data_IF_578798634030
#
_entry.id   IF_578798634030
#
_cell.length_a   1.000
_cell.length_b   1.000
_cell.length_c   1.000
_cell.angle_alpha   90.00
_cell.angle_beta   90.00
_cell.angle_gamma   90.00
#
_symmetry.space_group_name_H-M   'P 1'
#
loop_
_entity.id
_entity.type
_entity.pdbx_description
1 polymer ?
#
# COMPACT_ATOMS: atom_id res chain seq x y z
N UNK A 1 -5.92 4.66 2.10
CA UNK A 1 -4.31 4.77 1.67
C UNK A 1 -4.35 3.35 0.39
N UNK A 2 -5.11 2.63 0.58
CA UNK A 2 -5.21 1.06 -0.53
C UNK A 2 -5.84 1.83 -1.58
N UNK A 3 -7.27 2.08 -1.52
CA UNK A 3 -7.94 2.91 -2.71
C UNK A 3 -7.43 3.59 -3.55
N UNK A 4 -6.32 4.64 -2.89
CA UNK A 4 -5.95 5.40 -3.75
C UNK A 4 -4.75 4.59 -4.82
N UNK A 5 -3.85 4.37 -3.75
CA UNK A 5 -2.84 3.36 -4.32
C UNK A 5 -3.07 2.41 -5.68
N UNK A 6 -4.29 1.39 -5.29
CA UNK A 6 -4.57 0.70 -6.67
C UNK A 6 -5.12 1.42 -7.54
N UNK A 7 -6.49 2.65 -7.49
CA UNK A 7 -6.37 3.26 -8.63
C UNK A 7 -4.88 3.61 -9.70
N UNK A 8 -4.08 4.38 -8.86
CA UNK A 8 -2.78 4.62 -9.26
C UNK A 8 -2.15 3.52 -10.40
N UNK A 9 -1.96 2.19 -9.75
CA UNK A 9 -1.28 1.09 -10.65
C UNK A 9 -2.52 0.71 -11.45
N UNK A 10 -3.84 0.40 -11.56
CA UNK A 10 -4.90 0.68 -12.63
C UNK A 10 -4.24 1.32 -13.59
N UNK A 11 -3.86 2.90 -13.55
CA UNK A 11 -3.63 3.86 -14.43
C UNK A 11 -2.63 3.42 -14.87
N UNK A 12 -1.72 3.09 -14.31
CA UNK A 12 -0.20 2.36 -15.29
C UNK A 12 -0.92 1.29 -15.88
N UNK A 13 -1.20 0.29 -15.35
CA UNK A 13 -1.58 -1.14 -16.16
C UNK A 13 -2.57 -0.35 -17.74
N UNK A 14 -3.35 0.45 -17.49
CA UNK A 14 -3.85 0.77 -18.81
C UNK A 14 -2.94 1.74 -19.99
N UNK A 15 -1.88 2.14 -18.80
CA UNK A 15 -1.17 2.28 -19.97
C UNK A 15 0.52 2.25 -20.35
N UNK A 16 0.33 0.50 -19.71
CA UNK A 16 1.13 -0.19 -20.18
C UNK A 16 2.79 -0.53 -19.43
N UNK A 17 2.42 0.15 -18.47
CA UNK A 17 3.43 1.41 -17.74
C UNK A 17 3.46 -0.11 -15.95
N UNK A 18 4.92 -0.14 -15.98
CA UNK A 18 5.41 -0.86 -14.60
C UNK A 18 6.38 -0.10 -13.50
N UNK A 19 6.39 0.01 -11.91
CA UNK A 19 7.58 0.23 -11.63
C UNK A 19 8.55 -0.75 -11.13
N UNK A 20 9.71 -1.24 -11.70
CA UNK A 20 11.12 -1.66 -11.12
C UNK A 20 10.64 -1.83 -9.95
N UNK A 21 10.62 -0.79 -8.88
CA UNK A 21 10.57 -0.86 -7.53
C UNK A 21 9.48 0.24 -7.18
N UNK A 22 8.41 -0.14 -6.47
CA UNK A 22 6.95 0.34 -6.03
C UNK A 22 7.65 -0.13 -4.29
N UNK A 23 8.15 0.91 -3.37
CA UNK A 23 7.89 0.85 -1.92
C UNK A 23 7.01 1.81 -1.43
N UNK A 24 6.99 1.90 -0.23
CA UNK A 24 6.07 2.75 0.66
C UNK A 24 6.80 4.47 0.15
N UNK A 25 8.35 4.61 0.18
CA UNK A 25 9.23 5.46 -0.18
C UNK A 25 8.76 6.28 -1.23
N UNK A 26 8.29 5.51 -2.45
CA UNK A 26 7.80 6.27 -3.70
C UNK A 26 6.84 6.56 -3.32
N UNK A 27 5.59 6.50 -2.50
CA UNK A 27 4.52 7.00 -1.86
C UNK A 27 4.00 8.13 -1.32
N UNK A 28 4.14 9.23 -1.79
CA UNK A 28 3.92 10.02 -1.33
C UNK A 28 2.25 10.90 -0.70
N UNK A 29 2.44 11.07 0.31
CA UNK A 29 0.99 11.83 0.58
C UNK A 29 1.07 13.34 0.79
N UNK A 30 0.04 13.80 0.50
CA UNK A 30 0.38 15.45 0.38
C UNK A 30 -0.66 16.05 2.38
N UNK A 31 -0.49 17.34 2.16
CA UNK A 31 -1.25 17.54 3.69
C UNK A 31 -2.62 17.72 3.36
N UNK A 32 -3.18 17.60 1.92
CA UNK A 32 -4.67 17.14 1.91
C UNK A 32 -5.11 15.73 1.88
N UNK A 33 -4.26 15.02 2.31
CA UNK A 33 -4.47 13.27 2.01
C UNK A 33 -4.57 12.75 0.70
N UNK A 34 -4.27 13.94 -0.10
CA UNK A 34 -3.56 12.89 -1.64
C UNK A 34 -2.63 12.44 -1.72
N UNK A 35 -2.71 11.02 -2.35
CA UNK A 35 -1.58 10.37 -2.58
C UNK A 35 -0.55 10.48 -4.08
N UNK A 36 0.68 10.47 -3.89
CA UNK A 36 1.12 10.39 -5.17
C UNK A 36 2.19 9.45 -5.66
N UNK A 37 2.13 8.77 -6.51
CA UNK A 37 3.60 7.73 -6.97
C UNK A 37 4.32 8.65 -7.39
N UNK A 38 5.63 8.67 -7.04
CA UNK A 38 6.69 9.23 -7.51
C UNK A 38 7.68 8.47 -8.04
N UNK A 39 8.71 9.08 -8.42
CA UNK A 39 10.17 7.83 -8.95
C UNK A 39 9.80 7.58 -10.61
N UNK A 40 9.70 8.92 -11.67
CA UNK A 40 9.67 8.43 -12.87
C UNK A 40 10.38 7.65 -13.28
N UNK A 41 11.96 7.68 -13.05
CA UNK A 41 13.19 6.81 -13.43
C UNK A 41 12.95 5.35 -13.12
N UNK A 42 11.92 4.86 -12.33
CA UNK A 42 11.49 3.43 -11.99
C UNK A 42 10.52 3.12 -12.61
N UNK A 43 9.91 3.49 -13.57
CA UNK A 43 8.78 3.77 -14.15
C UNK A 43 9.46 2.59 -15.79
N UNK A 44 8.89 1.66 -16.59
CA UNK A 44 9.54 1.03 -17.04
C UNK A 44 8.25 0.40 -17.72
N UNK A 45 7.97 -0.07 -19.31
CA UNK A 45 7.47 -0.78 -19.87
C UNK A 45 6.94 -2.13 -19.26
N UNK A 46 5.65 -2.44 -19.37
CA UNK A 46 5.32 -3.46 -18.97
C UNK A 46 5.99 -4.92 -19.12
N UNK A 47 6.47 -5.98 -18.40
CA UNK A 47 6.92 -7.28 -18.91
C UNK A 47 6.12 -7.97 -18.15
N UNK A 48 5.60 -7.73 -17.22
CA UNK A 48 4.83 -9.16 -16.21
C UNK A 48 3.35 -8.37 -16.00
N UNK A 49 2.25 -9.53 -15.66
CA UNK A 49 1.07 -9.01 -15.46
C UNK A 49 1.02 -8.83 -13.98
N UNK A 50 1.34 -9.98 -13.22
CA UNK A 50 1.14 -9.24 -11.70
C UNK A 50 2.30 -8.25 -11.05
N UNK A 51 3.01 -7.51 -11.66
CA UNK A 51 3.76 -6.65 -10.74
C UNK A 51 2.88 -5.66 -9.89
N UNK A 52 1.34 -5.16 -9.98
CA UNK A 52 0.79 -4.71 -9.46
C UNK A 52 0.67 -5.01 -7.95
N UNK A 53 0.15 -6.44 -7.94
CA UNK A 53 -0.60 -7.25 -6.93
C UNK A 53 0.40 -7.55 -6.25
N UNK A 54 1.59 -7.90 -6.24
CA UNK A 54 2.91 -8.38 -5.94
C UNK A 54 3.48 -7.02 -4.63
N UNK A 55 2.97 -5.89 -5.62
CA UNK A 55 3.55 -4.45 -4.90
C UNK A 55 3.00 -4.26 -4.11
N UNK A 56 1.33 -4.08 -4.42
CA UNK A 56 0.78 -4.23 -3.40
C UNK A 56 0.58 -5.05 -1.80
N UNK A 57 1.29 -6.00 -2.08
CA UNK A 57 1.63 -7.14 -0.93
C UNK A 57 2.35 -6.63 -0.11
N UNK A 58 3.69 -6.26 -0.63
CA UNK A 58 4.74 -5.79 -0.22
C UNK A 58 4.65 -4.28 0.53
N UNK A 59 3.28 -3.30 -0.13
CA UNK A 59 3.22 -1.74 0.42
C UNK A 59 2.36 -2.08 1.25
N UNK A 60 1.41 -3.58 1.70
CA UNK A 60 0.31 -3.82 2.46
C UNK A 60 1.19 -4.29 3.74
N UNK A 61 2.14 -5.43 3.88
CA UNK A 61 2.78 -5.83 4.60
C UNK A 61 3.74 -5.08 5.42
N UNK A 62 4.34 -4.28 4.92
CA UNK A 62 4.82 -2.70 5.27
C UNK A 62 4.00 -1.54 6.17
N UNK A 63 2.89 -2.23 5.79
CA UNK A 63 1.57 -0.61 6.05
C UNK A 63 0.94 -1.55 7.29
N UNK A 64 1.25 -2.76 7.85
CA UNK A 64 0.65 -3.71 8.74
C UNK A 64 1.88 -3.62 9.86
N UNK A 65 3.01 -4.30 9.52
CA UNK A 65 4.03 -4.48 10.50
C UNK A 65 5.44 -3.39 10.36
N UNK A 66 5.25 -2.67 9.55
CA UNK A 66 6.27 -1.84 9.69
C UNK A 66 7.79 -2.78 8.38
N UNK A 67 7.74 -3.56 8.18
CA UNK A 67 8.49 -4.20 7.18
C UNK A 67 7.96 -5.66 6.10
N UNK A 68 8.54 -5.67 5.11
CA UNK A 68 8.45 -6.76 3.92
C UNK A 68 9.38 -7.75 5.24
N UNK A 69 9.02 -9.38 5.08
CA UNK A 69 9.42 -10.37 5.56
C UNK A 69 11.34 -10.32 3.99
N UNK A 70 12.22 -10.92 4.36
CA UNK A 70 12.88 -11.28 4.27
C UNK A 70 13.09 -12.75 3.17
N UNK A 71 12.19 -13.75 3.46
CA UNK A 71 11.99 -14.36 3.35
C UNK A 71 10.84 -14.38 1.87
N UNK A 72 10.71 -13.17 1.56
CA UNK A 72 9.53 -12.95 0.32
C UNK A 72 8.13 -13.51 0.29
N UNK A 73 7.78 -13.78 1.66
CA UNK A 73 6.80 -14.65 2.38
C UNK A 73 5.48 -13.50 2.32
N UNK A 74 4.47 -13.51 2.17
CA UNK A 74 3.53 -12.49 1.92
C UNK A 74 2.61 -12.42 3.21
N UNK A 75 2.95 -12.03 4.19
CA UNK A 75 1.96 -12.46 5.39
C UNK A 75 2.20 -11.39 7.25
N UNK A 76 1.56 -11.21 7.64
CA UNK A 76 1.99 -11.01 9.12
C UNK A 76 2.16 -11.59 10.39
N UNK A 77 3.53 -10.99 10.80
CA UNK A 77 4.06 -11.86 12.74
C UNK A 77 3.08 -11.87 13.57
N UNK A 78 2.68 -10.61 13.67
CA UNK A 78 1.62 -10.64 15.28
C UNK A 78 0.21 -10.68 15.20
N UNK A 79 -0.25 -11.91 15.29
CA UNK A 79 -1.60 -12.42 15.23
C UNK A 79 -2.21 -12.04 15.71
N UNK A 80 -1.87 -11.83 17.25
CA UNK A 80 -2.45 -10.70 18.16
C UNK A 80 -3.11 -9.41 17.96
N UNK A 81 -2.21 -8.44 17.24
CA UNK A 81 -2.13 -7.77 16.54
C UNK A 81 -3.12 -7.06 15.10
N UNK A 82 -3.14 -8.29 14.28
CA UNK A 82 -3.63 -8.57 13.37
C UNK A 82 -3.86 -9.86 13.09
N UNK A 83 -5.25 -9.78 13.97
CA UNK A 83 -6.35 -10.93 13.72
C UNK A 83 -6.46 -11.68 12.60
N UNK A 84 -6.32 -12.88 12.32
CA UNK A 84 -6.77 -14.01 10.83
C UNK A 84 -8.26 -13.25 10.66
N UNK A 85 -9.50 -13.32 11.16
CA UNK A 85 -10.21 -12.84 10.32
C UNK A 85 -10.74 -11.29 10.13
N UNK A 86 -9.52 -10.79 10.20
CA UNK A 86 -9.45 -9.29 9.69
C UNK A 86 -9.52 -9.28 8.42
N UNK A 87 -10.30 -8.33 7.98
CA UNK A 87 -10.42 -7.35 6.08
C UNK A 87 -8.71 -7.77 5.82
N UNK A 88 -7.76 -7.24 6.50
CA UNK A 88 -6.83 -6.63 6.18
C UNK A 88 -5.71 -7.86 6.00
N UNK A 89 -5.95 -8.91 6.88
CA UNK A 89 -5.31 -10.25 6.82
C UNK A 89 -5.86 -10.63 5.60
N UNK A 90 -6.96 -10.88 5.33
CA UNK A 90 -7.72 -11.61 4.26
C UNK A 90 -7.18 -10.86 2.90
N UNK A 91 -7.30 -9.39 2.50
CA UNK A 91 -6.77 -8.51 1.73
C UNK A 91 -5.55 -8.81 1.39
N UNK A 92 -4.02 -9.11 2.46
CA UNK A 92 -2.96 -9.15 2.52
C UNK A 92 -3.25 -10.58 1.80
N UNK A 93 -4.05 -11.86 2.09
CA UNK A 93 -3.98 -13.22 1.48
C UNK A 93 -4.47 -12.58 0.07
N UNK A 94 -5.20 -12.46 -0.13
CA UNK A 94 -5.40 -11.99 -1.55
C UNK A 94 -4.59 -12.41 -2.78
N UNK A 95 -3.49 -10.64 -2.47
CA UNK A 95 -2.30 -10.57 -3.22
C UNK A 95 -1.61 -11.84 -3.60
N UNK A 96 -1.51 -13.10 -2.94
CA UNK A 96 -0.82 -14.17 -3.39
C UNK A 96 -1.43 -14.95 -3.99
N UNK A 97 -2.59 -14.93 -4.51
CA UNK A 97 -3.49 -15.83 -5.29
C UNK A 97 -3.81 -15.17 -6.12
N UNK A 98 -4.57 -14.12 -6.25
CA UNK A 98 -4.93 -12.89 -7.39
C UNK A 98 -4.12 -12.41 -8.02
N UNK A 99 -4.12 -12.58 -9.45
CA UNK A 99 -3.43 -12.51 -10.51
C UNK A 99 -4.01 -10.67 -11.36
N UNK A 100 -5.36 -10.15 -10.87
CA UNK A 100 -5.62 -9.45 -11.89
C UNK A 100 -6.36 -8.10 -10.46
N UNK A 101 -5.35 -7.28 -10.95
CA UNK A 101 -5.88 -6.20 -9.58
C UNK A 101 -7.80 -5.67 -9.70
N UNK A 102 -7.87 -5.60 -10.83
CA UNK A 102 -9.72 -5.86 -10.64
C UNK A 102 -10.48 -6.37 -9.64
N UNK A 103 -9.69 -7.67 -9.58
CA UNK A 103 -10.12 -8.43 -8.72
C UNK A 103 -9.94 -8.26 -7.23
N UNK A 104 -8.51 -7.49 -6.61
CA UNK A 104 -8.56 -7.18 -5.76
C UNK A 104 -9.17 -5.85 -5.17
N UNK A 105 -9.72 -5.12 -6.36
CA UNK A 105 -10.79 -4.03 -5.88
C UNK A 105 -12.11 -4.14 -5.27
N UNK A 106 -12.60 -5.35 -5.42
CA UNK A 106 -13.56 -6.39 -5.12
C UNK A 106 -13.65 -7.08 -3.57
N UNK A 107 -12.33 -7.00 -2.68
CA UNK A 107 -11.91 -7.57 -1.59
C UNK A 107 -12.50 -6.30 -0.52
N UNK A 108 -13.31 -7.10 0.62
CA UNK A 108 -14.16 -6.54 1.62
C UNK A 108 -13.35 -4.98 2.08
N UNK A 109 -12.03 -5.26 2.01
CA UNK A 109 -11.33 -3.88 3.02
C UNK A 109 -11.52 -2.75 1.79
N UNK A 110 -11.92 -2.66 0.52
CA UNK A 110 -11.63 -1.40 -0.31
C UNK A 110 -13.19 -1.14 -0.57
N UNK A 111 -14.30 -2.13 -0.29
CA UNK A 111 -15.56 -1.37 -0.12
C UNK A 111 -16.07 -0.82 0.99
N UNK A 112 -15.07 -0.65 2.36
CA UNK A 112 -15.55 -0.06 3.51
C UNK A 112 -15.24 1.66 2.79
N UNK A 113 -16.01 2.26 3.76
CA UNK A 113 -16.43 3.63 2.89
C UNK A 113 -15.14 4.54 3.13
N UNK A 114 -14.43 5.10 1.91
CA UNK A 114 -13.61 6.04 2.26
C UNK A 114 -14.19 7.48 2.74
N UNK A 115 -13.04 7.75 3.13
CA UNK A 115 -13.21 8.82 3.96
C UNK A 115 -11.90 10.05 3.98
N UNK A 116 -11.71 10.46 2.92
CA UNK A 116 -10.65 11.49 2.52
C UNK A 116 -10.26 12.34 3.96
N UNK A 117 -11.13 12.95 5.04
CA UNK A 117 -10.88 13.41 6.09
C UNK A 117 -9.99 12.56 6.78
N UNK A 118 -9.87 11.14 6.60
CA UNK A 118 -9.11 10.23 7.75
C UNK A 118 -7.45 10.32 7.44
N UNK A 119 -7.32 10.57 6.06
CA UNK A 119 -5.73 11.03 5.74
C UNK A 119 -5.38 12.38 6.24
N UNK A 120 -6.13 12.91 6.12
CA UNK A 120 -6.07 14.58 6.73
C UNK A 120 -5.77 14.45 7.72
N UNK A 121 -6.71 13.90 8.80
CA UNK A 121 -5.97 13.75 10.45
C UNK A 121 -4.81 12.97 10.42
N UNK A 122 -4.59 12.01 10.13
CA UNK A 122 -3.18 10.99 9.82
C UNK A 122 -2.11 12.53 9.64
N UNK A 123 -2.02 13.23 8.13
CA UNK A 123 -0.85 14.00 8.14
C UNK A 123 -0.79 14.99 9.03
N UNK A 124 -2.03 15.45 9.88
CA UNK A 124 -1.76 16.68 10.76
C UNK A 124 -1.60 15.97 12.02
N UNK A 125 -1.84 14.88 12.50
CA UNK A 125 -1.08 14.33 13.50
C UNK A 125 -0.03 14.04 13.05
N UNK A 126 1.14 13.64 12.18
CA UNK A 126 2.37 13.47 11.89
C UNK A 126 2.87 14.92 11.96
N UNK A 127 2.48 15.48 11.59
CA UNK A 127 2.89 17.14 11.39
C UNK A 127 3.49 17.48 12.73
N UNK A 128 2.58 17.40 13.70
CA UNK A 128 1.96 18.01 15.21
C UNK A 128 3.04 17.39 15.75
N UNK A 129 3.19 15.51 15.72
CA UNK A 129 3.88 14.90 16.69
C UNK A 129 5.66 15.34 15.99
N UNK A 130 5.90 15.40 14.49
CA UNK A 130 7.23 15.85 13.80
C UNK A 130 7.64 17.20 14.95
N UNK A 131 6.98 18.26 14.85
CA UNK A 131 7.01 19.29 15.50
C UNK A 131 7.52 19.33 16.50
N UNK A 132 6.84 18.69 17.76
CA UNK A 132 7.60 18.71 18.96
C UNK A 132 8.61 17.53 19.15
N UNK A 133 9.53 17.05 17.88
CA UNK A 133 10.68 16.17 18.40
C UNK A 133 10.30 14.93 17.99
N UNK A 134 9.44 14.74 18.34
CA UNK A 134 9.25 12.80 18.03
C UNK A 134 9.62 12.25 17.04
N UNK A 135 10.36 11.26 17.48
CA UNK A 135 11.32 10.41 15.98
C UNK A 135 10.20 9.09 16.10
N UNK A 136 9.74 8.59 14.84
CA UNK A 136 9.43 7.20 15.02
C UNK A 136 10.77 6.52 15.21
N UNK A 137 10.60 5.21 15.85
CA UNK A 137 11.79 4.15 16.39
C UNK A 137 12.22 3.55 15.16
N UNK A 138 13.32 3.83 14.59
CA UNK A 138 14.13 3.14 13.86
C UNK A 138 14.01 1.63 13.62
N UNK A 139 13.17 0.76 12.62
CA UNK A 139 12.89 -0.55 12.74
C UNK A 139 14.13 -1.05 12.41
#
# INVERSE_FOLDING_TARGET
>A
MSRQVINALLFLDDKKLEYSQLSCSNILIDLSGTIKIWGFEFLRTRSNSSWGVEALGSIMMTLMQGYVKDDGVVGVDNLDRWRTDSRAVEFLSATTYVNDMNQLLKQPLLQLPWRESRLKGMVSLANCWSSRGYKFPVV
#
